data_IF_219372478186
#
_entry.id   IF_219372478186
#
_cell.length_a   1.000
_cell.length_b   1.000
_cell.length_c   1.000
_cell.angle_alpha   90.00
_cell.angle_beta   90.00
_cell.angle_gamma   90.00
#
_symmetry.space_group_name_H-M   'P 1'
#
loop_
_entity.id
_entity.type
_entity.pdbx_description
1 polymer ?
#
# COMPACT_ATOMS: atom_id res chain seq x y z
N UNK A 1 -69.93 17.58 -84.87
CA UNK A 1 -70.19 17.09 -83.75
C UNK A 1 -68.90 17.04 -82.68
N UNK A 2 -68.53 18.37 -82.47
CA UNK A 2 -66.57 18.11 -81.56
C UNK A 2 -67.12 18.48 -80.27
N UNK A 3 -66.44 16.92 -79.46
CA UNK A 3 -66.61 17.15 -77.65
C UNK A 3 -65.95 17.60 -77.34
N UNK A 4 -65.67 19.19 -76.82
CA UNK A 4 -64.53 19.62 -76.67
C UNK A 4 -63.84 18.94 -74.78
N UNK A 5 -62.94 18.29 -74.91
CA UNK A 5 -61.81 18.06 -74.31
C UNK A 5 -61.57 18.57 -73.10
N UNK A 6 -62.55 18.44 -71.60
CA UNK A 6 -62.04 19.85 -70.71
C UNK A 6 -60.92 19.38 -70.24
N UNK A 7 -59.74 20.30 -70.12
CA UNK A 7 -57.98 20.11 -69.66
C UNK A 7 -58.67 20.17 -67.86
N UNK A 8 -58.38 18.92 -67.11
CA UNK A 8 -58.51 18.36 -65.88
C UNK A 8 -57.29 18.28 -65.28
N UNK A 9 -55.92 18.41 -66.05
CA UNK A 9 -54.51 18.61 -65.28
C UNK A 9 -54.19 20.08 -64.96
N UNK A 10 -54.06 20.77 -65.52
CA UNK A 10 -54.63 22.32 -64.51
C UNK A 10 -54.96 22.97 -63.39
N UNK A 11 -56.36 22.46 -63.04
CA UNK A 11 -56.93 21.62 -61.36
C UNK A 11 -55.83 21.25 -60.41
N UNK A 12 -55.54 19.76 -60.78
CA UNK A 12 -54.48 18.88 -59.99
C UNK A 12 -53.68 19.53 -59.57
N UNK A 13 -52.65 20.52 -60.72
CA UNK A 13 -51.20 21.16 -60.40
C UNK A 13 -51.57 22.09 -58.98
N UNK A 14 -52.78 22.79 -59.51
CA UNK A 14 -53.05 24.65 -58.89
C UNK A 14 -53.43 23.92 -57.24
N UNK A 15 -53.62 23.01 -56.74
CA UNK A 15 -53.95 22.13 -55.78
C UNK A 15 -53.14 21.64 -55.13
N UNK A 16 -52.51 20.95 -55.85
CA UNK A 16 -50.70 20.54 -55.08
C UNK A 16 -50.00 21.35 -54.57
N UNK A 17 -49.72 22.48 -55.24
CA UNK A 17 -49.17 23.20 -54.93
C UNK A 17 -49.55 24.46 -53.88
N UNK A 18 -50.98 24.52 -53.41
CA UNK A 18 -51.35 25.06 -52.76
C UNK A 18 -51.25 24.05 -51.40
N UNK A 19 -51.86 22.76 -51.24
CA UNK A 19 -51.75 21.92 -50.18
C UNK A 19 -49.93 21.59 -49.86
N UNK A 20 -48.96 21.98 -51.04
CA UNK A 20 -47.35 21.79 -50.29
C UNK A 20 -47.16 23.16 -49.85
N UNK A 21 -47.58 24.39 -50.37
CA UNK A 21 -47.72 26.12 -49.69
C UNK A 21 -48.07 25.74 -48.20
N UNK A 22 -49.08 25.47 -47.97
CA UNK A 22 -49.53 25.31 -46.79
C UNK A 22 -48.72 24.05 -45.70
N UNK A 23 -48.40 22.78 -46.26
CA UNK A 23 -47.79 22.08 -45.48
C UNK A 23 -46.28 22.72 -45.05
N UNK A 24 -45.82 23.74 -46.26
CA UNK A 24 -44.58 23.91 -46.04
C UNK A 24 -44.33 24.87 -44.97
N UNK A 25 -45.47 26.19 -44.76
CA UNK A 25 -45.67 27.00 -43.85
C UNK A 25 -45.88 26.43 -42.68
N UNK A 26 -46.60 25.27 -42.04
CA UNK A 26 -46.87 24.87 -41.02
C UNK A 26 -45.52 24.08 -40.86
N UNK A 27 -44.63 23.57 -41.30
CA UNK A 27 -43.20 22.82 -40.93
C UNK A 27 -41.90 23.45 -40.99
N UNK A 28 -42.39 24.48 -41.67
CA UNK A 28 -41.05 25.51 -41.37
C UNK A 28 -40.64 25.65 -39.82
N UNK A 29 -41.41 26.76 -39.22
CA UNK A 29 -41.13 26.54 -38.15
C UNK A 29 -40.16 25.29 -37.04
N UNK A 30 -40.73 24.41 -37.19
CA UNK A 30 -40.36 23.03 -36.98
C UNK A 30 -38.95 23.33 -37.60
N UNK A 31 -38.35 23.08 -38.91
CA UNK A 31 -37.54 22.58 -39.51
C UNK A 31 -36.62 23.68 -39.49
N UNK A 32 -36.66 24.84 -39.23
CA UNK A 32 -36.34 26.08 -38.18
C UNK A 32 -35.35 25.69 -36.99
N UNK A 33 -36.36 25.50 -36.53
CA UNK A 33 -35.79 24.89 -34.74
C UNK A 33 -34.64 23.75 -35.09
N UNK A 34 -35.12 22.49 -36.05
CA UNK A 34 -34.30 21.23 -35.80
C UNK A 34 -33.08 21.92 -36.58
N UNK A 35 -33.39 22.54 -37.52
CA UNK A 35 -31.72 23.16 -38.47
C UNK A 35 -31.31 23.95 -37.45
N UNK A 36 -31.35 25.26 -36.51
CA UNK A 36 -31.02 25.66 -35.56
C UNK A 36 -30.20 25.08 -34.17
N UNK A 37 -30.98 23.94 -33.65
CA UNK A 37 -30.76 22.96 -32.96
C UNK A 37 -29.28 22.20 -33.56
N UNK A 38 -29.40 21.75 -34.52
CA UNK A 38 -28.39 21.17 -35.59
C UNK A 38 -27.14 21.89 -35.50
N UNK A 39 -26.87 23.58 -36.12
CA UNK A 39 -25.88 24.09 -36.29
C UNK A 39 -25.73 24.52 -34.42
N UNK A 40 -26.00 24.73 -33.48
CA UNK A 40 -25.75 24.87 -32.13
C UNK A 40 -25.33 23.47 -31.57
N UNK A 41 -25.52 22.36 -31.93
CA UNK A 41 -25.24 20.73 -31.91
C UNK A 41 -23.54 21.27 -32.46
N UNK A 42 -23.41 21.40 -33.68
CA UNK A 42 -22.58 21.21 -34.84
C UNK A 42 -21.60 22.17 -34.13
N UNK A 43 -21.92 23.56 -33.66
CA UNK A 43 -20.66 24.60 -32.95
C UNK A 43 -20.50 24.12 -31.40
N UNK A 44 -21.07 23.62 -31.07
CA UNK A 44 -20.48 23.08 -29.55
C UNK A 44 -20.01 21.70 -29.74
N UNK A 45 -19.95 20.66 -30.47
CA UNK A 45 -18.82 19.97 -31.23
C UNK A 45 -17.42 20.28 -31.20
N UNK A 46 -17.52 21.31 -32.15
CA UNK A 46 -16.32 22.13 -33.04
C UNK A 46 -15.88 23.03 -31.71
N UNK A 47 -16.30 23.46 -30.81
CA UNK A 47 -15.88 24.40 -29.90
C UNK A 47 -15.03 23.42 -28.90
N UNK A 48 -15.78 22.12 -28.64
CA UNK A 48 -15.07 21.43 -27.78
C UNK A 48 -13.88 20.99 -28.02
N UNK A 49 -13.88 20.80 -29.24
CA UNK A 49 -12.37 19.48 -30.08
C UNK A 49 -11.20 21.15 -30.07
N UNK A 50 -11.57 22.47 -30.83
CA UNK A 50 -10.53 23.08 -30.59
C UNK A 50 -9.98 23.21 -29.06
N UNK A 51 -11.53 23.58 -27.78
CA UNK A 51 -10.31 23.65 -26.47
C UNK A 51 -9.61 22.36 -26.39
N UNK A 52 -10.06 21.12 -26.58
CA UNK A 52 -9.18 19.28 -26.37
C UNK A 52 -8.02 19.92 -27.04
N UNK A 53 -7.95 20.26 -28.36
CA UNK A 53 -6.53 20.36 -29.00
C UNK A 53 -5.77 21.58 -28.06
N UNK A 54 -6.30 22.52 -27.77
CA UNK A 54 -5.83 23.87 -27.05
C UNK A 54 -4.91 23.37 -25.73
N UNK A 55 -5.93 22.65 -25.25
CA UNK A 55 -5.45 22.34 -23.54
C UNK A 55 -4.30 21.31 -23.97
N UNK A 56 -4.40 19.72 -24.39
CA UNK A 56 -3.32 18.87 -25.31
C UNK A 56 -2.24 19.40 -26.09
N UNK A 57 -2.18 20.32 -26.34
CA UNK A 57 -1.19 20.88 -27.04
C UNK A 57 -0.26 22.14 -26.75
N UNK A 58 -0.79 22.80 -25.89
CA UNK A 58 -0.31 24.43 -25.34
C UNK A 58 0.64 24.51 -24.50
N UNK A 59 1.99 24.73 -24.79
CA UNK A 59 3.17 24.64 -24.67
C UNK A 59 3.09 25.24 -22.88
N UNK A 60 1.67 25.88 -22.48
CA UNK A 60 1.55 26.55 -21.07
C UNK A 60 1.34 25.12 -20.57
N UNK A 61 0.84 24.17 -20.70
CA UNK A 61 0.37 22.94 -20.00
C UNK A 61 1.40 21.89 -20.15
N UNK A 62 2.58 22.42 -20.60
CA UNK A 62 3.85 21.54 -20.71
C UNK A 62 4.50 21.27 -18.72
N UNK A 63 4.66 19.95 -18.39
CA UNK A 63 4.94 20.01 -17.29
C UNK A 63 6.40 20.44 -17.16
N UNK A 64 6.68 21.38 -15.94
CA UNK A 64 8.11 22.09 -15.60
C UNK A 64 8.71 21.74 -14.34
N UNK A 65 7.84 20.99 -13.32
CA UNK A 65 7.88 20.57 -12.36
C UNK A 65 7.11 19.34 -11.64
N UNK A 66 8.10 18.32 -10.84
CA UNK A 66 7.30 16.98 -10.34
C UNK A 66 7.75 17.84 -8.82
N UNK A 67 6.53 17.49 -8.20
CA UNK A 67 6.56 17.72 -6.28
C UNK A 67 6.81 16.35 -5.99
N UNK A 68 7.64 15.47 -5.31
CA UNK A 68 7.48 14.45 -4.52
C UNK A 68 7.22 14.83 -3.08
N UNK A 69 6.43 14.01 -2.39
CA UNK A 69 6.32 14.57 -0.89
C UNK A 69 6.24 13.25 -0.54
N UNK A 70 6.87 13.26 0.63
CA UNK A 70 6.72 11.70 1.48
C UNK A 70 7.52 10.42 1.49
N UNK A 71 8.05 10.83 0.80
CA UNK A 71 9.49 9.48 -0.34
C UNK A 71 10.37 9.84 0.46
N UNK A 72 11.52 8.58 1.48
CA UNK A 72 12.25 9.15 2.60
C UNK A 72 13.63 7.89 1.86
N UNK A 73 12.48 6.86 1.38
CA UNK A 73 13.75 5.74 1.62
C UNK A 73 13.98 5.34 -0.28
N UNK A 74 12.35 5.57 -0.99
CA UNK A 74 12.47 5.63 -2.46
C UNK A 74 12.77 7.43 -2.71
N UNK A 75 13.75 7.35 -3.30
CA UNK A 75 14.88 8.35 -4.00
C UNK A 75 13.69 9.11 -4.90
N UNK A 76 13.11 10.30 -5.13
CA UNK A 76 12.39 11.46 -6.16
C UNK A 76 12.85 10.65 -7.38
N UNK A 77 14.45 10.90 -7.73
CA UNK A 77 14.51 10.54 -9.29
C UNK A 77 14.43 9.08 -9.13
N UNK A 78 14.58 8.19 -8.58
CA UNK A 78 13.80 6.78 -8.69
C UNK A 78 12.70 6.33 -8.70
N UNK A 79 11.99 7.36 -8.27
CA UNK A 79 10.38 7.17 -8.93
C UNK A 79 9.83 7.73 -9.90
N UNK A 80 10.80 9.44 -10.53
CA UNK A 80 10.11 10.08 -11.83
C UNK A 80 10.75 9.33 -12.28
N UNK A 81 12.04 8.36 -12.62
CA UNK A 81 12.12 7.42 -13.65
C UNK A 81 11.21 6.18 -14.12
N UNK A 82 10.89 5.39 -12.35
CA UNK A 82 10.05 4.40 -12.66
C UNK A 82 8.68 4.73 -13.05
N UNK A 83 7.98 6.01 -13.17
CA UNK A 83 6.82 6.38 -13.31
C UNK A 83 6.59 6.76 -14.38
N UNK A 84 8.07 6.52 -15.80
CA UNK A 84 7.94 7.24 -17.03
C UNK A 84 7.98 8.99 -17.33
N UNK A 85 7.99 9.42 -15.50
CA UNK A 85 7.80 10.76 -16.38
C UNK A 85 9.11 11.98 -17.25
N UNK A 86 8.21 12.80 -17.80
CA UNK A 86 9.36 13.59 -18.94
C UNK A 86 9.06 14.86 -18.88
N UNK A 87 9.55 15.70 -18.21
CA UNK A 87 9.43 17.01 -18.37
C UNK A 87 9.42 17.59 -19.71
N UNK A 88 8.39 18.75 -20.13
CA UNK A 88 7.48 18.92 -21.43
C UNK A 88 6.82 18.47 -21.96
N UNK A 89 6.35 16.86 -21.48
CA UNK A 89 5.17 16.82 -21.67
C UNK A 89 3.97 17.29 -21.26
N UNK A 90 2.71 16.96 -22.14
CA UNK A 90 1.73 17.98 -21.26
C UNK A 90 0.68 17.10 -20.57
N UNK A 91 0.58 17.86 -19.38
CA UNK A 91 -0.30 17.77 -18.24
C UNK A 91 -1.01 16.75 -18.05
N UNK A 92 -1.58 17.43 -18.84
CA UNK A 92 -3.29 16.55 -20.12
C UNK A 92 -2.95 15.39 -20.57
N UNK A 93 -2.08 14.84 -20.87
CA UNK A 93 -1.96 14.04 -22.15
C UNK A 93 -1.31 12.79 -21.13
N UNK A 94 -0.72 12.79 -20.08
CA UNK A 94 -0.22 12.30 -18.67
C UNK A 94 -1.09 11.20 -18.41
N UNK A 95 -1.10 9.95 -18.63
CA UNK A 95 -2.01 9.25 -17.91
C UNK A 95 -1.65 8.80 -16.28
N UNK A 96 -1.90 9.51 -15.28
CA UNK A 96 -1.58 9.50 -13.89
C UNK A 96 -2.17 8.48 -13.72
N UNK A 97 -2.97 7.74 -13.57
CA UNK A 97 -2.91 6.26 -13.28
C UNK A 97 -2.32 5.54 -13.64
N UNK A 98 -1.52 5.80 -14.93
CA UNK A 98 -0.69 4.35 -14.91
C UNK A 98 0.65 4.89 -14.30
N UNK A 99 1.26 6.38 -14.30
CA UNK A 99 2.12 6.52 -13.44
C UNK A 99 1.79 5.54 -11.70
N UNK A 100 0.55 5.92 -10.99
CA UNK A 100 0.47 5.60 -10.16
C UNK A 100 1.11 4.00 -9.96
N UNK A 101 0.35 3.18 -11.20
CA UNK A 101 0.22 1.94 -11.06
C UNK A 101 1.80 1.21 -10.51
N UNK A 102 2.53 2.42 -11.81
CA UNK A 102 3.92 1.79 -12.09
C UNK A 102 4.85 2.66 -10.63
N UNK A 103 4.65 3.55 -10.01
CA UNK A 103 5.50 4.01 -9.10
C UNK A 103 5.07 2.81 -7.60
N UNK A 104 3.53 2.48 -7.84
CA UNK A 104 3.21 1.31 -6.80
C UNK A 104 3.99 0.21 -6.56
N UNK A 105 4.52 -0.13 -7.91
CA UNK A 105 5.68 -1.30 -8.04
C UNK A 105 6.98 -0.99 -7.25
N UNK A 106 7.08 0.16 -6.71
CA UNK A 106 8.65 0.40 -5.78
C UNK A 106 8.66 -0.66 -4.22
N UNK A 107 9.30 -1.35 -4.26
CA UNK A 107 9.28 -1.99 -2.52
C UNK A 107 8.83 -0.86 -1.74
N UNK A 108 9.39 -0.09 -1.79
CA UNK A 108 9.14 0.67 -0.20
C UNK A 108 7.92 1.84 -0.30
N UNK A 109 6.92 1.90 -1.30
CA UNK A 109 5.53 1.80 -2.00
C UNK A 109 4.96 1.70 -1.27
N UNK A 110 4.00 1.91 -0.11
CA UNK A 110 2.83 1.92 0.06
C UNK A 110 1.57 1.79 -0.23
N UNK A 111 1.55 3.38 -0.57
CA UNK A 111 0.27 4.06 -1.49
C UNK A 111 0.64 5.60 -1.98
N UNK A 112 0.29 5.35 -3.35
CA UNK A 112 0.93 6.81 -3.95
C UNK A 112 -0.35 7.57 -4.79
N UNK A 113 -0.08 8.40 -4.38
CA UNK A 113 -1.29 9.04 -5.31
C UNK A 113 -0.54 10.44 -6.15
N UNK A 114 -1.12 10.33 -7.49
CA UNK A 114 -1.09 11.29 -8.14
C UNK A 114 -1.79 12.70 -8.39
N UNK A 115 -1.52 13.58 -8.74
CA UNK A 115 -2.09 15.20 -9.18
C UNK A 115 -1.93 15.55 -9.58
N UNK A 116 -2.10 16.04 -10.71
CA UNK A 116 -1.96 17.18 -11.92
C UNK A 116 -2.32 18.37 -11.16
N UNK A 117 -1.64 19.61 -10.97
CA UNK A 117 -1.35 20.98 -10.26
C UNK A 117 -1.27 22.03 -11.09
N UNK A 118 -2.22 22.45 -11.99
CA UNK A 118 -2.58 23.50 -13.22
C UNK A 118 -1.57 24.86 -12.77
N UNK A 119 -0.87 25.10 -13.50
CA UNK A 119 -0.60 24.58 -14.99
C UNK A 119 0.20 23.57 -15.48
N UNK A 120 1.55 23.42 -14.60
CA UNK A 120 2.41 23.02 -15.26
C UNK A 120 3.21 22.24 -14.17
N UNK A 121 2.65 21.87 -13.23
CA UNK A 121 3.03 20.74 -12.03
C UNK A 121 2.69 19.48 -11.91
N UNK A 122 3.31 18.40 -11.23
CA UNK A 122 2.91 17.21 -10.92
C UNK A 122 3.45 17.41 -9.30
N UNK A 123 2.06 17.01 -8.86
CA UNK A 123 2.22 16.39 -7.05
C UNK A 123 2.13 14.32 -7.10
N UNK A 124 3.02 14.38 -6.33
CA UNK A 124 2.95 12.76 -5.91
C UNK A 124 3.25 12.81 -4.72
N UNK A 125 2.52 12.29 -3.90
CA UNK A 125 2.01 12.22 -2.94
C UNK A 125 2.18 10.27 -2.80
N UNK A 126 3.35 10.31 -1.74
CA UNK A 126 3.51 8.40 -1.26
C UNK A 126 3.70 8.28 0.45
N UNK A 127 3.23 7.37 0.83
CA UNK A 127 3.12 6.76 1.96
C UNK A 127 4.20 5.56 2.12
N UNK A 128 5.32 5.52 2.48
CA UNK A 128 6.20 4.10 2.79
C UNK A 128 5.66 3.45 3.41
N UNK A 129 6.10 2.16 3.51
CA UNK A 129 6.29 1.20 4.38
C UNK A 129 7.04 1.30 5.46
N UNK A 130 6.75 1.24 6.91
CA UNK A 130 7.46 1.51 7.90
C UNK A 130 7.62 -0.47 8.55
N UNK A 131 9.10 -0.76 8.08
CA UNK A 131 9.63 -1.91 8.26
C UNK A 131 9.74 -2.28 9.80
N UNK A 132 9.11 -3.49 10.69
CA UNK A 132 9.05 -3.58 12.41
C UNK A 132 9.47 -5.19 12.54
N UNK A 133 9.72 -5.72 11.31
CA UNK A 133 10.33 -7.47 11.92
C UNK A 133 10.96 -7.45 10.13
N UNK A 134 12.00 -8.23 10.21
CA UNK A 134 12.22 -9.57 9.12
C UNK A 134 11.61 -10.82 9.53
N UNK A 135 11.22 -11.30 8.44
CA UNK A 135 10.54 -13.03 8.18
C UNK A 135 11.52 -13.23 6.70
N UNK A 136 11.82 -14.84 7.50
CA UNK A 136 12.29 -15.99 6.32
C UNK A 136 11.18 -16.43 5.43
N UNK A 137 11.09 -16.73 4.32
CA UNK A 137 10.35 -17.21 3.45
C UNK A 137 11.05 -17.55 2.32
N UNK A 138 12.02 -18.31 2.64
CA UNK A 138 13.00 -18.68 1.52
C UNK A 138 14.13 -17.79 1.45
N UNK A 139 13.96 -16.71 1.51
CA UNK A 139 14.74 -15.73 1.34
C UNK A 139 13.96 -14.64 2.29
N UNK A 140 15.13 -13.20 3.13
CA UNK A 140 14.76 -12.72 4.15
C UNK A 140 13.67 -11.43 3.46
N UNK A 141 12.71 -11.14 4.33
CA UNK A 141 11.73 -9.68 3.42
C UNK A 141 11.40 -8.81 5.08
N UNK A 142 11.37 -7.65 4.54
CA UNK A 142 10.74 -6.96 5.26
C UNK A 142 9.48 -6.72 5.46
N UNK A 143 8.89 -6.60 6.80
CA UNK A 143 7.56 -6.95 6.94
C UNK A 143 7.25 -5.56 7.77
N UNK A 144 6.15 -5.36 7.39
CA UNK A 144 5.49 -3.99 7.44
C UNK A 144 4.63 -4.15 8.73
N UNK A 145 3.73 -3.15 9.40
CA UNK A 145 3.20 -2.73 10.91
C UNK A 145 1.81 -3.86 10.67
N UNK A 146 1.33 -4.17 9.15
CA UNK A 146 0.67 -4.89 8.73
C UNK A 146 0.50 -6.28 8.71
N UNK A 147 1.91 -6.74 9.00
CA UNK A 147 2.33 -8.19 9.00
C UNK A 147 2.52 -8.84 7.22
N UNK A 148 2.61 -7.55 6.34
CA UNK A 148 3.10 -7.98 4.34
C UNK A 148 4.33 -7.65 4.49
N UNK A 149 4.71 -8.91 3.85
CA UNK A 149 6.39 -8.52 3.26
C UNK A 149 6.58 -7.94 2.28
N UNK A 150 7.23 -6.96 1.95
CA UNK A 150 7.19 -5.56 0.69
C UNK A 150 8.64 -5.94 0.28
N UNK A 151 9.44 -6.06 1.02
CA UNK A 151 10.64 -5.81 0.15
C UNK A 151 11.51 -7.01 0.86
N UNK A 152 12.61 -7.26 -0.22
CA UNK A 152 13.74 -8.48 0.09
C UNK A 152 14.65 -7.65 0.94
N UNK A 153 15.44 -8.49 1.77
CA UNK A 153 16.40 -7.64 2.46
C UNK A 153 17.65 -8.05 1.51
N UNK A 154 18.30 -6.91 1.54
CA UNK A 154 20.18 -6.82 0.56
C UNK A 154 20.83 -7.16 1.73
N UNK A 155 21.89 -8.00 1.71
CA UNK A 155 23.30 -8.35 2.62
C UNK A 155 24.26 -7.04 2.33
N UNK A 156 23.47 -6.24 1.79
CA UNK A 156 24.43 -4.72 1.88
C UNK A 156 23.26 -3.57 2.97
N UNK A 157 22.70 -4.28 3.19
CA UNK A 157 21.58 -3.03 3.97
C UNK A 157 21.78 -3.48 5.83
N UNK A 158 22.40 -2.76 6.19
CA UNK A 158 22.40 -2.71 8.03
C UNK A 158 21.01 -2.37 8.25
N UNK A 159 20.50 -3.91 8.79
CA UNK A 159 18.56 -3.78 9.38
C UNK A 159 19.43 -4.66 10.65
N UNK A 160 18.80 -3.28 11.50
CA UNK A 160 18.67 -3.86 13.26
C UNK A 160 17.11 -4.04 13.31
N UNK A 161 16.15 -5.05 13.08
CA UNK A 161 15.07 -5.59 13.52
C UNK A 161 14.99 -7.03 13.74
N UNK A 162 14.20 -7.45 14.21
CA UNK A 162 13.99 -8.66 15.05
C UNK A 162 13.54 -9.57 13.48
N UNK A 163 13.71 -11.19 13.51
CA UNK A 163 13.82 -11.99 13.01
C UNK A 163 12.54 -12.28 13.59
N UNK A 164 11.39 -12.61 12.37
CA UNK A 164 10.13 -13.26 13.10
C UNK A 164 10.21 -14.72 11.82
N UNK A 165 10.00 -15.98 13.13
CA UNK A 165 10.36 -17.33 12.37
C UNK A 165 9.26 -18.15 12.68
N UNK A 166 9.20 -19.56 12.52
CA UNK A 166 7.83 -19.96 12.43
C UNK A 166 6.07 -19.86 11.75
N UNK A 167 6.76 -19.25 10.62
CA UNK A 167 5.90 -19.09 9.59
C UNK A 167 6.44 -19.60 8.51
N UNK A 168 5.92 -20.66 7.98
CA UNK A 168 6.33 -21.49 6.52
C UNK A 168 5.95 -20.49 5.02
N UNK A 169 6.84 -20.93 4.17
CA UNK A 169 5.99 -20.48 3.00
C UNK A 169 4.77 -20.75 1.98
N UNK A 170 5.12 -22.33 2.36
CA UNK A 170 4.18 -22.93 2.00
C UNK A 170 2.49 -22.88 2.87
N UNK A 171 2.77 -22.50 4.55
CA UNK A 171 1.62 -21.94 4.69
C UNK A 171 0.92 -20.51 4.29
N UNK A 172 1.54 -19.61 4.23
CA UNK A 172 1.16 -18.41 3.88
C UNK A 172 0.30 -18.14 2.34
N UNK A 173 0.98 -19.29 1.50
CA UNK A 173 0.95 -19.45 0.21
C UNK A 173 -0.83 -20.45 0.71
N UNK A 174 -0.78 -21.45 1.15
CA UNK A 174 -2.17 -22.30 1.16
C UNK A 174 -2.87 -21.45 2.38
N UNK A 175 -2.78 -21.17 3.25
CA UNK A 175 -3.31 -19.93 4.51
C UNK A 175 -3.11 -18.53 4.47
N UNK A 176 -3.11 -17.88 3.39
CA UNK A 176 -2.72 -16.96 3.74
C UNK A 176 -3.56 -15.49 5.00
N UNK A 177 -4.53 -15.69 4.79
CA UNK A 177 -5.65 -14.43 5.81
C UNK A 177 -4.87 -15.24 7.11
N UNK A 178 -5.22 -16.73 7.70
CA UNK A 178 -4.77 -16.85 8.93
C UNK A 178 -3.12 -16.80 9.20
N UNK A 179 -2.33 -16.93 8.56
CA UNK A 179 -0.98 -16.60 8.28
C UNK A 179 -0.69 -15.19 9.04
N UNK A 180 -0.88 -14.68 7.67
CA UNK A 180 -0.75 -12.81 7.98
C UNK A 180 -1.98 -12.41 9.31
N UNK A 181 -2.75 -13.02 9.86
CA UNK A 181 -3.12 -12.55 11.56
C UNK A 181 -1.94 -12.67 12.53
N UNK A 182 -1.16 -14.53 12.30
CA UNK A 182 -0.58 -14.66 13.56
C UNK A 182 0.84 -14.06 13.24
N UNK A 183 1.10 -13.24 11.93
CA UNK A 183 2.08 -12.18 11.82
C UNK A 183 1.97 -11.38 12.32
N UNK A 184 0.79 -10.42 12.16
CA UNK A 184 0.12 -9.28 12.53
C UNK A 184 0.16 -9.47 14.33
N UNK A 185 -0.59 -10.16 14.88
CA UNK A 185 -0.57 -10.98 15.99
C UNK A 185 0.79 -10.51 16.73
N UNK A 186 2.03 -11.36 15.73
CA UNK A 186 3.29 -11.09 17.04
C UNK A 186 4.36 -9.95 16.78
N UNK A 187 3.92 -8.96 15.63
CA UNK A 187 4.15 -7.72 15.44
C UNK A 187 3.51 -6.83 16.47
N UNK A 188 2.05 -7.07 17.11
CA UNK A 188 1.95 -6.49 18.29
C UNK A 188 1.92 -6.61 19.11
N UNK A 189 2.73 -8.13 19.74
CA UNK A 189 4.00 -8.20 21.06
C UNK A 189 4.92 -8.15 20.59
N UNK A 190 5.62 -7.82 19.08
CA UNK A 190 7.29 -7.02 19.63
C UNK A 190 6.67 -5.59 19.65
N UNK A 191 5.51 -4.92 19.28
CA UNK A 191 5.88 -3.54 19.47
C UNK A 191 5.49 -2.88 21.35
N UNK A 192 4.58 -3.88 21.65
CA UNK A 192 4.10 -3.89 23.01
C UNK A 192 5.18 -3.91 23.96
N UNK A 193 6.03 -5.57 23.56
CA UNK A 193 7.43 -5.23 23.87
C UNK A 193 8.60 -4.07 24.23
N UNK A 194 8.49 -3.74 22.62
CA UNK A 194 9.21 -2.65 22.45
C UNK A 194 8.37 -1.21 23.47
N UNK A 195 7.73 -1.27 23.54
CA UNK A 195 7.01 0.04 24.51
C UNK A 195 7.35 -0.08 26.07
N UNK A 196 7.74 -1.73 26.12
CA UNK A 196 7.38 -2.07 27.53
C UNK A 196 8.55 -1.36 28.66
N UNK A 197 8.36 -1.45 30.37
CA UNK A 197 9.70 -1.62 30.70
C UNK A 197 10.63 -2.66 30.75
N UNK A 198 9.74 -3.75 30.35
CA UNK A 198 10.62 -5.26 30.25
C UNK A 198 11.87 -5.02 28.74
N UNK A 199 11.25 -4.24 28.01
CA UNK A 199 12.85 -4.17 27.05
C UNK A 199 13.79 -3.34 27.41
N UNK A 200 13.79 -2.80 28.56
CA UNK A 200 15.39 -2.11 28.81
C UNK A 200 16.49 -3.00 28.75
N UNK A 201 17.70 -2.62 27.99
CA UNK A 201 18.23 -3.36 28.09
C UNK A 201 18.27 -4.77 27.60
N UNK A 202 17.22 -5.20 27.05
CA UNK A 202 17.04 -6.75 26.65
C UNK A 202 16.37 -6.48 25.38
N UNK A 203 17.16 -5.62 23.83
CA UNK A 203 16.58 -5.65 23.00
C UNK A 203 16.10 -7.24 22.24
N UNK A 204 15.21 -7.56 21.42
CA UNK A 204 15.07 -8.44 20.56
C UNK A 204 15.84 -8.97 19.47
N UNK A 205 16.24 -10.29 19.23
CA UNK A 205 16.69 -10.41 18.17
C UNK A 205 15.85 -11.14 16.92
N UNK A 206 15.06 -12.19 17.84
CA UNK A 206 13.98 -13.00 17.05
C UNK A 206 12.32 -13.13 18.25
N UNK A 207 11.65 -13.50 17.10
CA UNK A 207 9.68 -13.72 17.63
C UNK A 207 9.12 -14.95 16.63
N UNK A 208 9.56 -16.18 17.45
CA UNK A 208 9.59 -17.20 17.15
C UNK A 208 7.60 -18.04 17.04
N UNK A 209 7.04 -18.25 16.18
CA UNK A 209 5.46 -18.58 16.39
C UNK A 209 5.36 -19.70 16.64
N UNK A 210 4.97 -20.37 16.98
CA UNK A 210 4.43 -22.08 17.04
C UNK A 210 3.18 -22.13 17.52
N UNK A 211 2.46 -23.51 17.66
CA UNK A 211 1.42 -23.65 18.23
C UNK A 211 0.51 -23.72 19.55
N UNK A 212 1.71 -23.28 20.31
CA UNK A 212 1.74 -22.80 22.03
C UNK A 212 1.90 -21.51 21.96
N UNK A 213 2.11 -20.69 21.17
CA UNK A 213 1.93 -19.18 21.01
C UNK A 213 2.93 -18.70 20.23
N UNK A 214 3.60 -17.31 20.83
CA UNK A 214 5.02 -16.29 20.72
C UNK A 214 5.84 -17.02 21.83
N UNK A 215 7.07 -16.73 21.37
CA UNK A 215 8.47 -17.07 21.64
C UNK A 215 9.31 -16.07 21.60
N UNK A 216 9.54 -14.99 22.52
CA UNK A 216 10.59 -14.10 22.33
C UNK A 216 12.07 -14.31 22.83
N UNK A 217 12.79 -13.72 21.66
CA UNK A 217 14.28 -14.16 22.17
C UNK A 217 15.11 -12.79 22.13
N UNK A 218 15.88 -12.74 23.52
CA UNK A 218 16.66 -11.64 22.95
C UNK A 218 17.84 -11.62 22.85
N UNK A 219 18.88 -10.30 21.86
CA UNK A 219 20.17 -10.81 21.88
C UNK A 219 21.22 -10.86 22.74
N UNK A 220 20.86 -11.05 24.02
CA UNK A 220 21.27 -11.87 25.09
C UNK A 220 21.26 -13.44 24.89
N UNK A 221 20.24 -13.89 23.76
CA UNK A 221 19.61 -15.20 24.07
C UNK A 221 19.01 -15.58 25.51
N UNK A 222 17.60 -14.68 25.81
CA UNK A 222 17.38 -15.19 26.88
C UNK A 222 15.97 -15.52 26.14
N UNK A 223 15.07 -16.50 26.35
CA UNK A 223 14.09 -16.69 25.63
C UNK A 223 12.77 -16.33 26.75
N UNK A 224 11.24 -15.76 26.07
CA UNK A 224 10.48 -15.50 27.16
C UNK A 224 9.07 -16.10 25.98
N UNK A 225 8.73 -16.85 26.92
CA UNK A 225 7.69 -17.69 26.45
C UNK A 225 6.03 -17.20 26.55
N UNK A 226 5.84 -16.24 26.04
CA UNK A 226 4.25 -15.44 25.72
C UNK A 226 3.27 -16.39 25.94
N UNK A 227 3.35 -17.49 25.18
CA UNK A 227 2.32 -18.12 25.21
C UNK A 227 0.98 -17.17 24.29
N UNK A 228 -0.20 -17.40 24.28
CA UNK A 228 -1.45 -16.64 24.21
C UNK A 228 -1.93 -15.54 24.85
N UNK A 229 -2.55 -14.96 24.74
CA UNK A 229 -3.15 -13.66 25.13
C UNK A 229 -2.38 -12.92 26.42
N UNK A 230 -3.47 -11.84 27.07
CA UNK A 230 -2.98 -11.56 27.95
C UNK A 230 -1.46 -10.43 27.93
N UNK A 231 -0.94 -9.98 26.62
CA UNK A 231 -0.18 -9.04 26.68
C UNK A 231 0.97 -8.14 27.65
N UNK A 232 -0.07 -7.56 27.64
CA UNK A 232 0.36 -6.25 28.82
C UNK A 232 0.78 -6.89 30.54
N UNK A 233 -0.61 -7.35 30.63
CA UNK A 233 0.26 -8.03 31.99
C UNK A 233 1.38 -9.16 32.08
N UNK A 234 1.07 -10.13 31.12
CA UNK A 234 3.22 -10.72 31.06
C UNK A 234 4.04 -9.87 30.79
N UNK A 235 4.06 -8.28 30.22
CA UNK A 235 4.90 -7.76 30.06
C UNK A 235 5.28 -7.12 31.25
N UNK A 236 4.09 -6.25 32.07
CA UNK A 236 4.57 -6.09 33.39
C UNK A 236 4.99 -6.90 34.57
N UNK A 237 4.85 -8.26 34.42
CA UNK A 237 5.22 -9.40 35.07
C UNK A 237 6.78 -9.63 34.65
N UNK A 238 6.88 -9.98 33.29
CA UNK A 238 8.47 -9.62 32.67
C UNK A 238 9.38 -8.61 33.44
N UNK A 239 8.55 -7.51 33.80
CA UNK A 239 9.28 -6.57 34.41
C UNK A 239 9.62 -6.20 35.76
N UNK A 240 8.54 -7.21 36.69
CA UNK A 240 9.04 -7.56 37.95
C UNK A 240 10.02 -8.35 37.98
N UNK A 241 10.02 -9.72 37.39
CA UNK A 241 10.97 -10.65 37.62
C UNK A 241 12.55 -10.55 37.18
N UNK A 242 12.73 -9.39 35.78
CA UNK A 242 13.59 -8.98 35.41
C UNK A 242 14.07 -8.20 36.75
N UNK A 243 13.40 -7.27 37.28
CA UNK A 243 14.13 -6.31 38.25
C UNK A 243 14.48 -6.89 39.89
N UNK A 244 13.56 -8.31 39.97
CA UNK A 244 14.04 -9.10 40.54
C UNK A 244 15.50 -9.74 40.57
N UNK A 245 15.52 -10.88 39.36
CA UNK A 245 16.55 -11.21 39.23
C UNK A 245 17.83 -10.15 38.97
N UNK A 246 17.85 -8.97 38.58
CA UNK A 246 18.61 -8.31 38.47
C UNK A 246 19.52 -7.55 40.11
N UNK A 247 18.51 -7.77 41.07
CA UNK A 247 18.81 -7.04 42.22
C UNK A 247 19.35 -8.28 42.51
N UNK A 248 19.79 -9.59 42.23
CA UNK A 248 20.18 -10.93 42.70
C UNK A 248 21.35 -11.03 41.76
N UNK A 249 21.77 -10.21 41.15
CA UNK A 249 22.84 -10.54 40.12
C UNK A 249 22.45 -12.22 39.30
N UNK A 250 21.53 -12.25 39.10
CA UNK A 250 21.11 -13.75 38.11
C UNK A 250 20.64 -13.05 37.25
N UNK A 251 20.88 -13.88 35.83
CA UNK A 251 20.62 -14.33 34.23
C UNK A 251 19.53 -15.28 33.81
N UNK A 252 18.90 -15.18 33.73
CA UNK A 252 17.88 -15.92 32.81
C UNK A 252 18.21 -16.84 31.82
N UNK A 253 18.02 -17.45 31.33
CA UNK A 253 17.89 -18.40 29.71
C UNK A 253 16.88 -18.38 29.54
N UNK A 254 15.46 -19.08 30.09
CA UNK A 254 14.36 -18.99 29.87
C UNK A 254 13.19 -18.55 31.19
N UNK A 255 12.51 -17.47 30.26
CA UNK A 255 11.07 -17.16 31.26
C UNK A 255 9.81 -17.45 30.52
N UNK A 256 9.69 -18.44 31.52
CA UNK A 256 8.12 -19.25 30.99
C UNK A 256 6.78 -17.87 31.55
N UNK A 257 5.77 -17.83 30.51
CA UNK A 257 4.74 -16.58 30.72
C UNK A 257 3.31 -17.11 30.80
N UNK A 258 3.19 -18.12 29.83
CA UNK A 258 2.90 -18.98 29.56
C UNK A 258 2.14 -20.26 30.06
N UNK A 259 2.17 -20.01 31.28
CA UNK A 259 1.50 -21.17 32.16
C UNK A 259 -0.24 -21.05 32.26
N UNK A 260 -1.01 -22.15 31.73
CA UNK A 260 -2.27 -22.15 31.14
C UNK A 260 -3.07 -22.45 32.83
N UNK A 261 -2.55 -23.00 33.55
CA UNK A 261 -3.08 -23.07 34.94
C UNK A 261 -3.30 -22.31 35.84
N UNK A 262 -2.12 -21.78 35.95
CA UNK A 262 -2.03 -21.04 37.03
C UNK A 262 -1.24 -19.45 36.14
N UNK A 263 -1.97 -18.50 35.81
CA UNK A 263 -1.56 -17.54 34.56
C UNK A 263 -0.94 -16.32 35.57
N UNK A 264 -1.10 -16.18 36.46
CA UNK A 264 0.09 -15.48 37.53
C UNK A 264 1.22 -16.11 38.18
N UNK A 265 1.97 -17.59 37.72
CA UNK A 265 2.62 -17.76 37.78
C UNK A 265 4.10 -17.76 36.75
N UNK A 266 5.05 -17.47 37.32
CA UNK A 266 6.23 -17.19 36.24
C UNK A 266 7.34 -18.28 36.44
N UNK A 267 7.63 -19.32 35.51
CA UNK A 267 9.03 -20.27 35.66
C UNK A 267 10.50 -18.97 35.35
N UNK A 268 11.17 -19.54 36.11
CA UNK A 268 12.77 -18.78 35.35
C UNK A 268 13.30 -20.26 35.72
N UNK A 269 14.35 -19.60 34.57
CA UNK A 269 15.79 -21.30 34.29
C UNK A 269 16.42 -20.37 34.09
N UNK A 270 17.45 -20.24 35.28
CA UNK A 270 18.24 -19.46 35.20
C UNK A 270 19.83 -19.89 34.45
N UNK A 271 20.94 -19.31 33.99
CA UNK A 271 21.81 -19.40 33.20
C UNK A 271 22.82 -19.38 34.11
N UNK A 272 23.14 -21.23 33.82
CA UNK A 272 24.03 -21.41 34.41
C UNK A 272 25.60 -20.60 34.02
N UNK A 273 26.13 -19.59 34.59
CA UNK A 273 27.77 -19.43 34.06
C UNK A 273 28.50 -19.93 34.43
N UNK A 274 29.53 -20.72 33.28
CA UNK A 274 30.39 -21.85 33.58
C UNK A 274 31.52 -20.93 34.45
N UNK A 275 31.58 -21.33 35.87
CA UNK A 275 32.66 -20.78 36.71
C UNK A 275 33.73 -20.70 36.05
N UNK A 276 34.11 -19.44 36.01
CA UNK A 276 35.53 -19.35 35.42
C UNK A 276 37.11 -20.30 36.48
N UNK A 277 37.37 -21.21 35.84
CA UNK A 277 38.15 -21.92 36.35
C UNK A 277 38.53 -23.57 36.83
N UNK A 278 37.40 -24.11 36.08
CA UNK A 278 38.00 -25.69 36.13
C UNK A 278 38.32 -25.73 34.87
N UNK A 279 39.96 -25.13 34.69
CA UNK A 279 40.52 -25.99 33.86
C UNK A 279 40.83 -27.38 33.81
N UNK A 280 40.57 -28.05 32.91
CA UNK A 280 40.56 -29.46 33.00
C UNK A 280 42.18 -30.03 32.76
N UNK A 281 42.60 -30.07 34.25
CA UNK A 281 43.42 -31.00 34.29
C UNK A 281 43.85 -32.44 33.87
N UNK A 282 43.78 -33.12 33.01
CA UNK A 282 43.47 -34.00 31.99
C UNK A 282 44.76 -34.45 31.57
N UNK A 283 45.86 -34.94 32.40
CA UNK A 283 46.47 -36.17 31.24
C UNK A 283 48.30 -35.56 31.50
N UNK A 284 48.69 -35.76 32.68
CA UNK A 284 50.40 -36.48 32.35
C UNK A 284 50.34 -37.90 33.38
N UNK A 285 49.44 -38.79 32.51
CA UNK A 285 50.49 -40.29 32.97
C UNK A 285 50.71 -41.19 31.39
#
# INVERSE_FOLDING_TARGET
MFLRKKNRRRVDVAKKTGELKAAAKRHAPIALKVLLSAVITGALGYGSVLVYRFVTTSPTFALRAVKVNGADRATESALVKLGGITLGTNLFVLDTRAIERSLSSHPWVKHVSVRRRVPSSLSIEVTEHTPVAMMSLGDLYLVNTEGEPFKRVQASEPIDLPLLTGVEREEVVAHREESLAAVRQTIGIIDSYSKSAASKGHPLSEAHVDETGVTLVTTSGEEIRMGEGGVTEKLERLARVRRELASRQLTAALIRLDNRARPSWVTVQQRIQPTPGATSEKGKR
#
